data_IF_858263649956
#
_entry.id   IF_858263649956
#
_cell.length_a   1.000
_cell.length_b   1.000
_cell.length_c   1.000
_cell.angle_alpha   90.00
_cell.angle_beta   90.00
_cell.angle_gamma   90.00
#
_symmetry.space_group_name_H-M   'P 1'
#
loop_
_entity.id
_entity.type
_entity.pdbx_description
1 polymer ?
#
# COMPACT_ATOMS: atom_id res chain seq x y z
N UNK A 1 69.23 48.48 -9.37
CA UNK A 1 68.00 47.75 -10.17
C UNK A 1 66.57 47.15 -8.87
N UNK A 2 65.59 47.79 -9.05
CA UNK A 2 64.56 47.71 -8.41
C UNK A 2 63.37 46.52 -8.89
N UNK A 3 63.70 45.36 -7.99
CA UNK A 3 62.67 44.21 -8.49
C UNK A 3 61.46 44.67 -8.86
N UNK A 4 60.99 44.78 -9.93
CA UNK A 4 59.29 44.60 -10.68
C UNK A 4 59.12 43.45 -10.38
N UNK A 5 57.91 42.97 -9.69
CA UNK A 5 57.09 41.85 -9.78
C UNK A 5 56.25 41.78 -11.22
N UNK A 6 56.12 41.18 -11.92
CA UNK A 6 55.02 40.93 -12.33
C UNK A 6 53.81 39.84 -12.53
N UNK A 7 52.76 39.63 -11.87
CA UNK A 7 52.01 38.65 -11.93
C UNK A 7 50.77 38.61 -12.80
N UNK A 8 50.57 37.29 -13.07
CA UNK A 8 48.65 37.14 -13.54
C UNK A 8 48.21 36.21 -13.19
N UNK A 9 46.68 37.13 -12.95
CA UNK A 9 45.96 35.97 -11.95
C UNK A 9 44.94 35.27 -13.21
N UNK A 10 45.13 34.37 -13.04
CA UNK A 10 43.73 33.86 -14.29
C UNK A 10 42.89 33.84 -13.79
N UNK A 11 41.37 33.98 -14.72
CA UNK A 11 39.80 34.01 -14.22
C UNK A 11 39.76 32.82 -13.73
N UNK A 12 38.76 33.25 -12.36
CA UNK A 12 38.31 32.02 -11.52
C UNK A 12 39.39 31.91 -10.62
N UNK A 13 40.26 32.29 -9.88
CA UNK A 13 41.32 32.51 -9.22
C UNK A 13 41.93 34.03 -8.57
N UNK A 14 41.42 34.27 -7.23
CA UNK A 14 42.78 35.25 -6.87
C UNK A 14 43.58 34.89 -6.57
N UNK A 15 44.23 35.97 -6.92
CA UNK A 15 46.12 36.58 -6.00
C UNK A 15 45.82 36.53 -4.66
N UNK A 16 47.11 35.67 -4.38
CA UNK A 16 47.35 36.30 -2.40
C UNK A 16 48.36 36.84 -2.57
N UNK A 17 48.61 38.22 -2.37
CA UNK A 17 49.90 38.46 -1.85
C UNK A 17 50.36 39.11 -0.27
N UNK A 18 51.54 39.30 -0.16
CA UNK A 18 51.57 39.72 1.47
C UNK A 18 51.72 40.77 1.73
N UNK A 19 51.75 42.34 1.53
CA UNK A 19 52.45 43.21 2.19
C UNK A 19 52.54 43.86 3.74
N UNK A 20 53.83 43.82 4.15
CA UNK A 20 54.25 43.64 5.67
C UNK A 20 53.45 43.16 7.06
N UNK A 21 53.41 41.86 6.05
CA UNK A 21 52.10 40.76 6.81
C UNK A 21 50.45 40.70 6.48
N UNK A 22 50.34 41.67 6.10
CA UNK A 22 48.59 41.74 5.77
C UNK A 22 48.40 41.35 4.16
N UNK A 23 47.06 40.59 4.00
CA UNK A 23 46.83 39.92 2.57
C UNK A 23 46.78 41.27 2.15
N UNK A 24 47.26 41.06 0.76
CA UNK A 24 46.53 41.64 -0.55
C UNK A 24 45.71 41.03 -1.33
N UNK A 25 44.60 40.83 -1.89
CA UNK A 25 43.56 40.54 -3.08
C UNK A 25 43.97 40.77 -4.18
N UNK A 26 44.58 40.27 -4.84
CA UNK A 26 44.58 40.75 -6.70
C UNK A 26 43.50 40.38 -7.18
N UNK A 27 42.94 40.53 -7.97
CA UNK A 27 41.96 39.83 -8.94
C UNK A 27 42.66 39.70 -10.13
N UNK A 28 41.20 39.04 -10.79
CA UNK A 28 41.67 38.45 -11.89
C UNK A 28 42.19 39.49 -13.14
N UNK A 29 43.30 39.33 -13.49
CA UNK A 29 44.40 40.06 -14.44
C UNK A 29 45.59 40.18 -14.25
N UNK A 30 46.80 41.00 -14.85
CA UNK A 30 48.07 41.09 -15.01
C UNK A 30 48.39 42.79 -13.75
N UNK A 31 49.05 42.14 -12.99
CA UNK A 31 49.21 42.79 -11.84
C UNK A 31 50.79 43.30 -11.95
N UNK A 32 51.20 44.69 -11.80
CA UNK A 32 53.05 45.43 -11.70
C UNK A 32 53.02 45.99 -10.43
N UNK A 33 54.24 45.55 -10.07
CA UNK A 33 54.44 46.41 -8.46
C UNK A 33 55.70 46.35 -8.62
N UNK A 34 56.07 47.31 -8.01
CA UNK A 34 57.72 47.79 -7.36
C UNK A 34 58.05 47.84 -5.60
N UNK A 35 57.99 46.47 -4.72
CA UNK A 35 57.44 47.19 -3.68
C UNK A 35 58.39 46.05 -3.08
N UNK A 36 59.53 46.17 -1.77
CA UNK A 36 60.37 45.65 -1.16
C UNK A 36 59.41 44.20 -0.27
N UNK A 37 58.36 45.17 0.17
CA UNK A 37 58.01 44.10 1.42
C UNK A 37 56.29 43.35 0.57
N UNK A 38 55.89 43.75 -0.55
CA UNK A 38 54.98 43.13 -0.62
C UNK A 38 55.08 41.96 -1.64
N UNK A 39 54.94 40.97 -1.35
CA UNK A 39 55.28 39.22 -1.77
C UNK A 39 54.54 38.52 -2.33
N UNK A 40 54.16 38.13 -3.52
CA UNK A 40 53.43 37.14 -3.98
C UNK A 40 53.27 35.69 -3.40
N UNK A 41 52.75 35.07 -3.56
CA UNK A 41 52.44 34.01 -2.46
C UNK A 41 51.84 32.45 -3.27
N UNK A 42 50.61 33.06 -3.72
CA UNK A 42 49.59 31.86 -4.99
C UNK A 42 48.85 32.07 -5.14
N UNK A 43 48.31 31.81 -6.71
CA UNK A 43 46.72 32.11 -7.01
C UNK A 43 45.70 30.95 -6.30
N UNK A 44 44.53 31.18 -5.77
CA UNK A 44 43.85 30.48 -5.17
C UNK A 44 42.66 30.78 -6.03
N UNK A 45 41.93 28.97 -6.09
CA UNK A 45 40.81 28.74 -6.28
C UNK A 45 39.33 29.42 -5.79
N UNK A 46 38.66 30.16 -6.23
CA UNK A 46 37.54 30.79 -5.78
C UNK A 46 36.30 29.35 -5.47
N UNK A 47 36.54 28.29 -6.75
CA UNK A 47 35.34 27.10 -6.14
C UNK A 47 35.74 26.42 -5.01
N UNK A 48 36.84 26.47 -4.49
CA UNK A 48 36.76 25.74 -3.28
C UNK A 48 36.29 26.01 -2.12
N UNK A 49 35.33 25.93 -0.70
CA UNK A 49 34.45 25.98 -0.32
C UNK A 49 35.26 26.63 1.24
N UNK A 50 36.69 25.74 0.97
CA UNK A 50 37.82 26.44 2.29
C UNK A 50 38.87 27.39 1.74
N UNK A 51 39.32 28.96 1.72
CA UNK A 51 39.55 29.68 1.26
C UNK A 51 40.50 30.03 2.02
N UNK A 52 41.99 29.44 2.61
CA UNK A 52 43.29 30.28 3.54
C UNK A 52 43.83 30.85 2.81
N UNK A 53 44.19 32.65 3.17
CA UNK A 53 43.95 33.95 3.13
C UNK A 53 45.00 34.06 4.07
N UNK A 54 46.58 33.79 4.60
CA UNK A 54 47.15 34.02 5.33
C UNK A 54 46.60 33.55 7.33
N UNK A 55 46.12 35.06 7.91
CA UNK A 55 45.75 35.17 9.28
C UNK A 55 44.37 34.22 8.67
N UNK A 56 43.67 35.01 7.56
CA UNK A 56 41.93 34.46 7.56
C UNK A 56 41.59 33.32 6.63
N UNK A 57 40.23 33.29 6.97
CA UNK A 57 39.94 31.78 5.88
C UNK A 57 38.73 32.08 5.98
N UNK A 58 38.64 32.62 4.53
CA UNK A 58 36.84 32.49 4.00
C UNK A 58 36.58 31.13 4.25
N UNK A 59 35.21 30.74 4.48
CA UNK A 59 34.44 29.82 4.43
C UNK A 59 32.89 29.94 3.73
N UNK A 60 33.35 29.04 2.73
CA UNK A 60 31.51 28.75 1.56
C UNK A 60 30.80 27.27 2.64
N UNK A 61 29.57 27.80 3.10
CA UNK A 61 29.29 26.86 3.74
C UNK A 61 27.47 26.86 2.89
N UNK A 62 27.31 25.78 2.16
CA UNK A 62 26.73 24.86 1.93
C UNK A 62 25.17 24.65 2.38
N UNK A 63 23.66 25.03 1.73
CA UNK A 63 22.70 25.19 2.72
C UNK A 63 22.46 23.43 2.79
N UNK A 64 22.09 23.26 4.05
CA UNK A 64 21.92 21.74 4.36
C UNK A 64 23.19 21.40 5.17
N UNK A 65 24.61 21.71 5.20
CA UNK A 65 26.02 21.71 6.03
C UNK A 65 25.76 22.68 7.23
N UNK A 66 26.14 22.64 8.07
CA UNK A 66 26.53 23.11 8.71
C UNK A 66 28.45 23.34 9.11
N UNK A 67 29.18 24.04 9.43
CA UNK A 67 30.68 24.28 9.70
C UNK A 67 30.86 24.56 10.75
N UNK A 68 31.58 23.27 11.39
CA UNK A 68 32.65 22.98 12.96
C UNK A 68 33.40 23.59 12.81
N UNK A 69 33.73 25.13 13.16
CA UNK A 69 34.66 25.60 13.96
C UNK A 69 35.74 25.66 15.30
N UNK A 70 36.98 25.88 15.22
CA UNK A 70 37.45 25.64 16.99
C UNK A 70 37.53 27.55 17.14
N UNK A 71 37.09 28.26 17.70
CA UNK A 71 37.97 29.38 18.18
C UNK A 71 38.52 29.71 19.17
N UNK A 72 39.65 29.60 19.66
CA UNK A 72 40.56 29.88 20.84
C UNK A 72 40.39 28.71 21.35
N UNK A 73 39.61 27.20 21.23
CA UNK A 73 39.61 25.94 21.70
C UNK A 73 37.84 26.23 22.32
N UNK A 74 37.53 26.94 21.86
CA UNK A 74 35.77 26.91 22.33
C UNK A 74 35.50 26.67 20.40
N UNK A 75 34.30 25.10 20.49
CA UNK A 75 33.67 24.97 19.74
C UNK A 75 32.49 26.21 19.05
N UNK A 76 32.60 26.15 18.10
CA UNK A 76 31.70 27.40 17.22
C UNK A 76 31.15 26.45 15.86
N UNK A 77 29.50 26.37 15.76
CA UNK A 77 29.09 26.49 14.41
C UNK A 77 28.47 27.06 13.87
N UNK A 78 28.74 27.43 12.59
CA UNK A 78 28.12 28.34 11.75
C UNK A 78 27.56 27.96 10.41
N UNK A 79 26.20 28.27 11.05
CA UNK A 79 25.53 28.04 10.10
C UNK A 79 25.15 27.74 8.14
N UNK A 80 24.44 27.38 7.68
CA UNK A 80 24.70 26.82 6.40
C UNK A 80 23.83 28.26 5.12
N UNK A 81 24.27 27.92 3.93
CA UNK A 81 23.91 28.68 3.14
C UNK A 81 24.58 30.73 3.20
N UNK A 82 25.67 30.68 4.23
CA UNK A 82 25.98 31.85 3.94
C UNK A 82 27.95 31.38 3.95
N UNK A 83 28.60 32.93 3.46
CA UNK A 83 29.66 32.67 3.71
C UNK A 83 30.86 33.22 4.65
N UNK A 84 31.55 32.66 5.42
CA UNK A 84 31.67 33.53 6.82
C UNK A 84 33.28 33.36 6.55
N UNK A 85 34.05 34.54 7.53
CA UNK A 85 35.21 34.94 7.79
C UNK A 85 35.81 34.91 8.90
N UNK A 86 36.65 33.75 8.92
CA UNK A 86 37.67 33.30 10.20
C UNK A 86 38.94 34.58 10.55
N UNK A 87 38.73 35.36 11.45
CA UNK A 87 39.19 36.58 11.62
C UNK A 87 40.64 36.26 12.17
N UNK A 88 41.06 35.27 12.14
CA UNK A 88 42.34 35.49 13.09
C UNK A 88 42.60 33.46 12.97
N UNK A 89 44.01 33.14 13.14
CA UNK A 89 44.56 32.59 13.22
C UNK A 89 44.22 30.87 14.23
N UNK A 90 43.68 31.40 15.00
CA UNK A 90 42.78 30.91 16.33
C UNK A 90 41.90 30.03 16.01
N UNK A 91 41.08 30.54 15.09
CA UNK A 91 40.01 30.43 14.50
C UNK A 91 40.04 29.54 13.72
N UNK A 92 39.96 27.57 13.54
CA UNK A 92 40.33 27.29 12.44
C UNK A 92 38.83 26.39 12.42
N UNK A 93 39.02 26.21 11.11
CA UNK A 93 38.31 25.02 10.36
C UNK A 93 38.24 23.72 10.56
N UNK A 94 37.11 22.82 11.10
CA UNK A 94 37.51 21.34 11.03
C UNK A 94 36.80 20.45 10.31
N UNK A 95 35.40 20.95 10.38
CA UNK A 95 34.52 19.46 9.71
C UNK A 95 33.27 20.61 8.78
N UNK A 96 32.85 20.23 7.60
CA UNK A 96 31.44 20.43 7.38
C UNK A 96 30.80 19.12 8.03
N UNK A 97 29.76 19.10 8.96
CA UNK A 97 28.33 18.27 9.02
C UNK A 97 27.41 18.32 8.01
N UNK A 98 26.64 17.60 7.73
CA UNK A 98 25.25 17.57 7.14
C UNK A 98 23.97 17.15 7.84
N UNK A 99 23.18 18.20 7.32
CA UNK A 99 21.71 18.52 8.49
C UNK A 99 20.77 17.75 7.73
N UNK A 100 21.35 16.81 6.67
CA UNK A 100 20.43 16.09 5.53
C UNK A 100 19.61 15.23 6.51
N UNK A 101 19.24 14.33 5.73
CA UNK A 101 18.16 13.59 6.18
C UNK A 101 19.30 12.30 5.58
N UNK A 102 19.76 11.46 6.18
CA UNK A 102 20.24 10.18 6.21
C UNK A 102 20.02 8.78 6.34
N UNK A 103 19.64 7.67 5.19
CA UNK A 103 18.97 6.81 5.14
C UNK A 103 20.16 5.12 5.15
N UNK A 104 20.28 4.77 6.10
CA UNK A 104 21.16 3.60 6.07
C UNK A 104 20.55 2.29 6.36
N UNK A 105 20.51 1.23 6.11
CA UNK A 105 20.37 -0.21 5.37
C UNK A 105 21.48 -0.76 6.78
N UNK A 106 20.09 -1.54 8.40
CA UNK A 106 20.70 -2.56 8.83
C UNK A 106 20.62 -3.94 8.25
N UNK A 107 21.75 -4.40 8.43
CA UNK A 107 21.96 -5.85 7.18
C UNK A 107 22.05 -6.54 8.42
N UNK A 108 21.16 -7.66 8.32
CA UNK A 108 20.90 -9.13 9.36
C UNK A 108 21.45 -8.83 10.85
N UNK A 109 20.52 -8.32 10.80
CA UNK A 109 20.03 -8.15 12.71
C UNK A 109 19.98 -9.52 13.17
N UNK A 110 20.92 -10.28 13.84
CA UNK A 110 20.36 -11.64 14.28
C UNK A 110 19.63 -10.52 16.08
N UNK A 111 18.21 -11.18 16.36
CA UNK A 111 17.37 -10.63 16.95
C UNK A 111 16.45 -12.35 17.87
N UNK A 112 16.51 -11.88 19.58
CA UNK A 112 15.86 -13.29 20.13
C UNK A 112 14.75 -13.17 20.16
N UNK A 113 13.46 -13.72 19.71
CA UNK A 113 12.13 -13.22 20.28
C UNK A 113 11.64 -13.92 21.33
N UNK A 114 11.11 -13.24 22.08
CA UNK A 114 10.36 -13.60 23.39
C UNK A 114 9.83 -15.15 23.83
N UNK A 115 9.92 -15.94 22.73
CA UNK A 115 9.56 -17.71 22.78
C UNK A 115 11.36 -18.30 22.68
N UNK A 116 12.08 -17.37 22.11
CA UNK A 116 13.49 -17.85 22.18
C UNK A 116 13.67 -18.36 20.97
N UNK A 117 13.23 -17.87 19.66
CA UNK A 117 13.31 -17.77 18.21
C UNK A 117 14.31 -16.74 17.78
N UNK A 118 15.53 -17.47 17.23
CA UNK A 118 16.84 -16.58 16.37
C UNK A 118 15.88 -16.12 15.32
N UNK A 119 15.70 -14.83 15.10
CA UNK A 119 15.21 -14.64 13.79
C UNK A 119 16.37 -13.57 12.97
N UNK A 120 16.49 -13.20 12.03
CA UNK A 120 17.39 -12.87 10.75
C UNK A 120 16.68 -11.52 10.57
N UNK A 121 16.71 -10.44 11.23
CA UNK A 121 16.09 -9.01 10.67
C UNK A 121 16.72 -8.20 9.59
N UNK A 122 16.30 -7.56 8.68
CA UNK A 122 16.31 -6.72 7.70
C UNK A 122 15.46 -5.16 8.22
N UNK A 123 16.24 -4.20 8.21
CA UNK A 123 15.23 -3.06 8.42
C UNK A 123 16.67 -1.36 7.80
N UNK A 124 15.82 -0.43 7.69
CA UNK A 124 16.27 0.91 7.45
C UNK A 124 15.63 1.55 7.90
N UNK A 125 16.56 2.58 8.41
CA UNK A 125 17.14 3.78 9.32
C UNK A 125 16.97 4.71 8.52
N UNK A 126 16.13 5.79 8.79
CA UNK A 126 16.47 6.90 8.67
C UNK A 126 16.54 8.03 9.58
N UNK A 127 17.54 8.55 9.56
CA UNK A 127 17.85 9.80 10.72
C UNK A 127 18.90 10.93 10.44
N UNK A 128 18.94 11.94 10.83
CA UNK A 128 19.32 13.13 10.62
C UNK A 128 19.89 13.93 11.74
N UNK A 129 21.24 14.65 11.70
CA UNK A 129 21.75 15.54 12.61
C UNK A 129 20.68 16.93 12.78
N UNK A 130 20.19 16.72 14.31
CA UNK A 130 19.64 18.30 14.71
C UNK A 130 20.07 18.92 15.63
N UNK A 131 20.98 18.72 15.70
CA UNK A 131 21.77 19.86 16.87
C UNK A 131 23.04 19.48 16.70
N UNK A 132 24.25 20.13 15.47
CA UNK A 132 25.53 20.17 15.13
C UNK A 132 26.58 20.53 15.66
N UNK A 133 25.85 21.29 17.04
CA UNK A 133 26.82 21.77 18.46
C UNK A 133 27.10 20.88 19.59
N UNK A 134 25.87 20.56 19.61
CA UNK A 134 25.66 19.05 20.39
C UNK A 134 26.50 17.38 19.66
N UNK A 135 26.43 17.82 18.38
CA UNK A 135 26.89 16.64 18.20
C UNK A 135 28.42 17.09 18.24
N UNK A 136 28.75 17.70 17.97
CA UNK A 136 30.38 18.16 17.99
C UNK A 136 31.11 18.47 19.25
N UNK A 137 30.04 18.66 20.03
CA UNK A 137 30.72 18.53 21.51
C UNK A 137 30.65 17.07 22.34
N UNK A 138 29.62 16.36 21.66
CA UNK A 138 29.47 14.92 22.69
C UNK A 138 29.88 13.66 21.96
N UNK A 139 29.64 13.62 20.20
CA UNK A 139 29.93 12.87 19.52
C UNK A 139 31.77 12.37 19.26
N UNK A 140 31.84 11.18 19.28
CA UNK A 140 33.32 11.00 18.42
C UNK A 140 33.82 11.23 17.28
N UNK A 141 34.79 11.28 16.99
CA UNK A 141 35.32 11.91 15.37
C UNK A 141 34.52 12.96 15.11
N UNK A 142 33.92 14.21 15.60
CA UNK A 142 33.42 14.93 14.85
C UNK A 142 34.31 16.15 14.88
N UNK A 143 35.49 16.05 15.25
CA UNK A 143 36.86 17.06 15.36
C UNK A 143 38.10 16.03 14.42
N UNK A 144 38.48 16.79 13.69
CA UNK A 144 40.15 16.60 13.31
C UNK A 144 40.82 16.57 14.33
N UNK A 145 41.38 15.54 15.04
CA UNK A 145 42.92 15.56 15.59
C UNK A 145 43.86 15.80 15.14
N UNK A 146 44.19 16.75 14.96
CA UNK A 146 45.50 17.51 14.23
C UNK A 146 46.91 16.86 15.00
N UNK A 147 46.90 15.36 14.79
CA UNK A 147 48.24 14.56 15.54
C UNK A 147 49.09 13.93 14.82
N UNK A 148 48.40 13.38 13.79
CA UNK A 148 48.95 12.62 12.83
C UNK A 148 49.00 12.30 11.17
N UNK A 149 48.69 13.23 10.82
CA UNK A 149 48.96 13.16 8.99
C UNK A 149 50.32 13.19 8.33
N UNK A 150 50.59 13.19 8.51
CA UNK A 150 52.21 12.22 8.23
C UNK A 150 51.76 11.01 6.84
N UNK A 151 50.49 11.05 6.48
CA UNK A 151 49.98 10.14 5.29
C UNK A 151 49.37 11.30 4.30
N UNK A 152 49.41 11.56 3.34
CA UNK A 152 49.23 12.71 2.14
C UNK A 152 47.49 11.46 1.22
N UNK A 153 47.12 10.71 2.41
CA UNK A 153 45.60 10.69 2.19
C UNK A 153 45.00 12.19 2.38
N UNK A 154 44.34 12.18 1.27
CA UNK A 154 42.76 13.43 1.43
C UNK A 154 42.03 12.51 2.46
N UNK A 155 42.04 12.88 4.26
CA UNK A 155 41.24 12.64 4.48
C UNK A 155 39.90 13.30 3.96
N UNK A 156 38.82 12.39 3.41
CA UNK A 156 37.59 12.77 2.88
C UNK A 156 37.11 13.70 4.12
N UNK A 157 36.91 15.28 3.96
CA UNK A 157 36.41 15.99 4.77
C UNK A 157 35.12 15.76 4.53
N UNK A 158 34.72 15.28 5.39
CA UNK A 158 33.05 15.30 5.97
C UNK A 158 33.09 13.03 6.26
N UNK A 159 33.68 12.50 6.79
CA UNK A 159 33.25 11.09 6.58
C UNK A 159 32.90 11.22 8.20
N UNK A 160 31.39 11.00 9.40
CA UNK A 160 31.21 10.63 10.70
C UNK A 160 30.87 9.45 10.53
N UNK A 161 31.84 8.92 10.03
CA UNK A 161 31.38 6.98 10.12
C UNK A 161 30.90 6.53 11.70
N UNK A 162 31.91 6.94 12.94
CA UNK A 162 31.81 6.51 14.02
C UNK A 162 30.33 7.16 14.22
N UNK A 163 29.64 8.22 14.31
CA UNK A 163 28.75 8.88 14.50
C UNK A 163 27.49 7.78 13.88
N UNK A 164 27.78 7.87 12.50
CA UNK A 164 27.04 6.98 11.66
C UNK A 164 26.46 5.28 12.08
N UNK A 165 27.83 4.99 12.92
CA UNK A 165 27.85 3.52 13.06
C UNK A 165 27.22 3.56 15.03
N UNK A 166 27.21 4.99 15.10
CA UNK A 166 26.95 4.82 16.92
C UNK A 166 25.12 4.55 17.02
N UNK A 167 24.91 5.51 15.76
CA UNK A 167 23.71 5.59 15.65
C UNK A 167 22.65 4.28 15.07
N UNK A 168 23.37 3.44 14.14
CA UNK A 168 22.76 2.74 13.40
C UNK A 168 22.70 1.15 14.59
N UNK A 169 23.85 1.41 16.24
CA UNK A 169 24.19 0.80 16.88
C UNK A 169 22.89 0.80 17.88
N UNK A 170 22.14 1.98 17.95
CA UNK A 170 21.46 2.46 18.93
C UNK A 170 19.89 1.86 18.46
N UNK A 171 20.02 2.22 16.85
CA UNK A 171 18.55 1.26 16.39
C UNK A 171 18.72 0.10 16.18
N UNK A 172 19.89 -0.75 15.92
CA UNK A 172 19.82 -2.26 15.96
C UNK A 172 19.24 -2.68 17.26
N UNK A 173 19.91 -2.08 18.60
CA UNK A 173 19.67 -2.33 20.35
C UNK A 173 17.79 -2.05 20.18
N UNK A 174 17.35 -0.93 20.03
CA UNK A 174 16.19 -0.58 20.33
C UNK A 174 14.88 -1.50 19.25
N UNK A 175 15.44 -1.80 18.14
CA UNK A 175 14.80 -2.98 16.88
C UNK A 175 14.96 -4.28 17.65
N UNK A 176 15.96 -4.45 18.48
CA UNK A 176 16.20 -5.68 19.31
C UNK A 176 15.12 -5.85 20.45
N UNK A 177 15.27 -5.28 21.15
CA UNK A 177 14.20 -4.49 22.21
C UNK A 177 12.61 -4.91 21.68
N UNK A 178 11.98 -4.39 20.56
CA UNK A 178 11.27 -4.69 20.53
C UNK A 178 10.82 -6.10 19.65
N UNK A 179 11.37 -6.44 19.37
CA UNK A 179 11.40 -7.99 18.59
C UNK A 179 11.36 -8.94 19.90
N UNK A 180 12.05 -8.81 20.76
CA UNK A 180 12.00 -9.57 21.80
C UNK A 180 11.03 -9.56 22.70
N UNK A 181 10.35 -8.66 22.39
CA UNK A 181 8.67 -8.27 23.36
C UNK A 181 7.20 -9.43 22.65
N UNK A 182 8.05 -9.74 21.43
CA UNK A 182 7.18 -10.45 20.50
C UNK A 182 7.54 -11.77 20.01
N UNK A 183 6.65 -12.62 20.31
CA UNK A 183 6.35 -14.04 20.50
C UNK A 183 6.06 -14.65 19.00
N UNK A 184 7.09 -15.16 18.46
CA UNK A 184 7.07 -15.73 17.09
C UNK A 184 5.94 -16.83 16.81
N UNK A 185 5.51 -17.54 17.73
CA UNK A 185 4.47 -18.38 17.62
C UNK A 185 3.03 -17.92 17.47
N UNK A 186 2.70 -16.19 18.13
CA UNK A 186 1.75 -15.98 17.40
C UNK A 186 1.50 -14.78 16.57
N UNK A 187 2.78 -14.27 15.58
CA UNK A 187 3.14 -13.43 14.59
C UNK A 187 3.03 -13.96 13.24
N UNK A 188 3.74 -15.54 13.72
CA UNK A 188 4.29 -16.06 12.06
C UNK A 188 3.27 -17.57 12.12
N UNK A 189 2.16 -18.01 12.80
CA UNK A 189 1.30 -19.21 12.60
C UNK A 189 0.59 -19.01 11.86
N UNK A 190 0.50 -20.45 11.10
CA UNK A 190 -0.47 -20.35 9.93
C UNK A 190 -2.01 -19.95 10.23
N UNK A 191 -2.22 -20.28 11.79
CA UNK A 191 -3.62 -20.07 12.16
C UNK A 191 -3.86 -18.63 12.02
N UNK A 192 -2.56 -17.64 12.20
CA UNK A 192 -2.99 -16.29 12.24
C UNK A 192 -3.06 -15.64 10.92
N UNK A 193 -2.63 -16.21 9.89
CA UNK A 193 -2.96 -16.09 8.59
C UNK A 193 -4.21 -16.10 8.07
N UNK A 194 -4.77 -17.57 8.70
CA UNK A 194 -6.12 -18.23 8.55
C UNK A 194 -6.89 -16.80 9.30
N UNK A 195 -7.02 -16.17 9.57
CA UNK A 195 -8.35 -15.78 10.65
C UNK A 195 -7.89 -13.88 10.18
N UNK A 196 -7.47 -13.86 9.26
CA UNK A 196 -6.81 -12.41 8.64
C UNK A 196 -7.86 -12.14 7.69
N UNK A 197 -8.40 -13.61 7.08
CA UNK A 197 -9.37 -13.33 6.03
C UNK A 197 -10.22 -13.44 5.94
N UNK A 198 -11.16 -14.13 7.12
CA UNK A 198 -12.35 -14.77 8.03
C UNK A 198 -13.43 -13.67 9.07
N UNK A 199 -13.96 -12.85 7.78
CA UNK A 199 -14.94 -12.68 8.51
C UNK A 199 -16.45 -13.71 7.68
N UNK A 200 -16.72 -14.87 9.12
CA UNK A 200 -17.78 -15.86 8.76
C UNK A 200 -19.19 -15.03 8.20
N UNK A 201 -19.70 -14.98 6.97
CA UNK A 201 -20.14 -15.12 6.35
C UNK A 201 -21.58 -16.04 6.91
N UNK A 202 -22.27 -15.53 8.14
CA UNK A 202 -23.24 -16.50 8.54
C UNK A 202 -24.66 -16.19 7.40
N UNK A 203 -24.96 -16.79 6.75
CA UNK A 203 -26.06 -16.92 6.00
C UNK A 203 -27.01 -17.54 7.15
N UNK A 204 -27.63 -16.33 7.75
CA UNK A 204 -29.14 -17.07 8.60
C UNK A 204 -29.60 -17.37 7.42
N UNK A 205 -30.30 -18.73 7.24
CA UNK A 205 -31.48 -18.71 6.74
C UNK A 205 -32.26 -18.78 7.53
N UNK A 206 -33.15 -17.14 7.64
CA UNK A 206 -34.59 -17.22 8.24
C UNK A 206 -35.70 -16.93 7.30
N UNK A 207 -36.09 -18.00 7.16
CA UNK A 207 -37.77 -18.23 6.25
C UNK A 207 -38.37 -17.56 7.40
N UNK A 208 -39.19 -16.91 6.47
CA UNK A 208 -40.50 -16.07 7.54
C UNK A 208 -40.43 -14.60 7.85
N UNK A 209 -41.38 -13.97 6.49
CA UNK A 209 -42.24 -12.75 6.90
C UNK A 209 -41.05 -11.40 7.07
N UNK A 210 -41.83 -10.11 5.81
CA UNK A 210 -42.28 -9.19 6.09
C UNK A 210 -41.29 -8.37 6.54
N UNK A 211 -40.74 -7.49 5.72
CA UNK A 211 -40.57 -6.35 5.71
C UNK A 211 -39.50 -5.96 6.47
N UNK A 212 -38.40 -5.84 6.85
CA UNK A 212 -37.01 -5.53 8.18
C UNK A 212 -35.87 -5.43 7.42
N UNK A 213 -35.67 -4.63 7.37
CA UNK A 213 -34.23 -4.20 6.72
C UNK A 213 -33.34 -4.81 7.82
N UNK A 214 -32.52 -5.81 7.66
CA UNK A 214 -31.61 -6.60 8.38
C UNK A 214 -30.84 -5.82 8.86
N UNK A 215 -30.27 -5.12 10.01
CA UNK A 215 -29.53 -4.14 10.60
C UNK A 215 -28.22 -5.71 10.62
N UNK A 216 -27.62 -5.68 10.00
CA UNK A 216 -26.01 -6.53 10.09
C UNK A 216 -25.73 -6.40 11.34
N UNK A 217 -25.88 -7.02 12.52
CA UNK A 217 -25.44 -7.10 13.38
C UNK A 217 -24.06 -7.38 13.43
N UNK A 218 -23.73 -6.46 13.52
CA UNK A 218 -21.84 -6.54 13.55
C UNK A 218 -21.71 -6.97 14.98
N UNK A 219 -21.41 -8.45 15.05
CA UNK A 219 -20.57 -8.90 16.32
C UNK A 219 -19.62 -8.01 16.90
N UNK A 220 -19.64 -7.93 18.28
CA UNK A 220 -18.94 -7.32 19.22
C UNK A 220 -17.28 -8.16 18.39
N UNK A 221 -16.19 -6.95 17.95
CA UNK A 221 -14.98 -6.70 17.52
C UNK A 221 -14.61 -7.86 18.60
N UNK A 222 -14.10 -9.08 18.38
CA UNK A 222 -13.66 -10.10 19.37
C UNK A 222 -11.70 -9.05 19.48
N UNK A 223 -11.54 -8.84 20.54
CA UNK A 223 -10.17 -8.01 21.20
C UNK A 223 -9.02 -8.53 20.18
N UNK A 224 -8.93 -9.92 19.50
CA UNK A 224 -7.84 -10.64 18.82
C UNK A 224 -7.49 -10.52 17.64
N UNK A 225 -7.85 -9.63 17.16
CA UNK A 225 -7.63 -8.72 15.45
C UNK A 225 -6.50 -8.20 15.54
N UNK A 226 -5.35 -7.77 16.73
CA UNK A 226 -4.57 -6.96 17.28
C UNK A 226 -2.98 -8.13 17.10
N UNK A 227 -3.14 -9.47 17.10
CA UNK A 227 -1.90 -9.81 17.12
C UNK A 227 -1.08 -10.35 15.75
N UNK A 228 -1.68 -10.09 14.57
CA UNK A 228 -1.22 -10.84 13.45
C UNK A 228 -0.19 -9.35 12.19
N UNK A 229 -0.05 -8.46 13.12
CA UNK A 229 1.03 -7.11 12.61
C UNK A 229 1.65 -6.91 13.44
N UNK A 230 2.13 -7.18 14.70
CA UNK A 230 2.72 -7.00 15.91
C UNK A 230 4.29 -6.47 15.58
N UNK A 231 4.77 -6.93 15.00
CA UNK A 231 6.16 -6.98 14.18
C UNK A 231 6.65 -5.56 13.18
N UNK A 232 5.18 -5.25 11.94
CA UNK A 232 5.12 -4.53 11.69
C UNK A 232 4.07 -3.16 11.38
N UNK A 233 3.93 -3.05 12.91
CA UNK A 233 2.94 -2.33 13.42
C UNK A 233 3.40 -0.79 13.71
N UNK A 234 2.85 0.17 12.99
CA UNK A 234 3.62 1.48 12.92
C UNK A 234 3.40 1.86 14.39
N UNK A 235 2.72 1.76 14.73
CA UNK A 235 2.57 2.54 16.45
C UNK A 235 3.84 1.61 17.03
N UNK A 236 3.86 0.87 17.25
CA UNK A 236 5.02 -0.34 17.93
C UNK A 236 6.68 0.05 17.53
N UNK A 237 6.76 0.70 15.90
CA UNK A 237 8.14 1.06 15.31
C UNK A 237 8.20 2.60 16.06
N UNK A 238 7.23 3.24 15.93
CA UNK A 238 7.37 4.56 16.82
C UNK A 238 8.00 4.27 18.14
N UNK A 239 6.96 3.63 19.07
CA UNK A 239 7.83 3.50 20.21
C UNK A 239 9.37 2.84 20.34
N UNK A 240 9.57 2.26 19.33
CA UNK A 240 11.27 1.52 19.09
C UNK A 240 11.91 2.90 19.05
N UNK A 241 11.61 3.48 17.33
CA UNK A 241 12.25 5.03 17.75
C UNK A 241 12.39 5.90 18.50
N UNK A 242 11.00 6.24 19.27
CA UNK A 242 11.10 6.57 20.46
C UNK A 242 12.08 6.55 21.66
N UNK A 243 12.35 4.96 22.06
CA UNK A 243 13.31 4.64 22.61
C UNK A 243 14.71 4.80 22.03
N UNK A 244 15.08 4.57 20.92
CA UNK A 244 16.30 4.65 20.02
C UNK A 244 16.86 6.53 20.42
N UNK A 245 15.87 7.62 20.02
CA UNK A 245 16.18 8.93 20.21
C UNK A 245 16.04 9.44 21.99
N UNK A 246 16.16 8.74 22.86
CA UNK A 246 16.00 9.01 24.01
C UNK A 246 17.82 8.95 24.79
N UNK A 247 18.32 8.19 23.55
CA UNK A 247 19.34 8.20 23.69
C UNK A 247 20.54 9.17 22.38
N UNK A 248 20.32 8.93 20.93
CA UNK A 248 20.87 9.58 20.38
C UNK A 248 20.65 11.33 20.46
N UNK A 249 19.30 12.20 20.71
CA UNK A 249 19.15 12.96 21.12
C UNK A 249 19.83 13.51 22.14
N UNK A 250 20.59 12.92 23.00
CA UNK A 250 21.69 13.21 24.05
C UNK A 250 22.62 13.52 23.13
N UNK A 251 23.29 13.47 21.84
CA UNK A 251 24.52 13.80 20.96
C UNK A 251 23.82 14.55 19.94
N UNK A 252 22.60 15.01 19.85
CA UNK A 252 22.25 15.42 18.96
C UNK A 252 21.64 15.11 17.52
N UNK A 253 21.72 13.92 17.71
CA UNK A 253 21.22 12.99 16.91
C UNK A 253 19.53 12.56 16.80
N UNK A 254 18.64 12.99 15.85
CA UNK A 254 17.31 13.00 15.59
C UNK A 254 17.08 11.18 14.40
N UNK A 255 16.56 10.08 15.22
CA UNK A 255 15.80 9.16 14.55
C UNK A 255 14.31 9.49 13.77
N UNK A 256 14.41 9.17 12.40
CA UNK A 256 13.05 9.57 11.81
C UNK A 256 11.95 8.55 12.19
N UNK A 257 13.08 7.56 11.32
CA UNK A 257 11.76 6.23 11.33
C UNK A 257 12.89 4.83 11.17
N UNK A 258 12.17 3.83 11.72
CA UNK A 258 12.97 2.76 11.43
C UNK A 258 11.86 1.85 10.93
N UNK A 259 12.49 1.20 9.47
CA UNK A 259 11.46 0.51 9.11
C UNK A 259 11.83 -0.93 8.59
N UNK A 260 11.07 -2.22 9.55
CA UNK A 260 11.68 -3.08 9.19
C UNK A 260 11.39 -3.80 7.90
N UNK A 261 12.29 -4.09 6.86
CA UNK A 261 12.12 -5.12 5.49
C UNK A 261 11.28 -6.29 5.30
N UNK A 262 12.50 -7.17 6.33
CA UNK A 262 12.47 -8.51 6.17
C UNK A 262 12.78 -9.31 7.72
N UNK A 263 11.78 -9.84 7.83
CA UNK A 263 12.17 -11.17 9.17
C UNK A 263 11.63 -12.25 9.08
N UNK A 264 13.03 -13.20 9.17
CA UNK A 264 12.81 -14.60 8.42
C UNK A 264 13.52 -15.27 9.79
N UNK A 265 13.07 -16.23 10.74
CA UNK A 265 14.00 -17.37 11.44
C UNK A 265 15.34 -17.95 10.82
N UNK A 266 15.92 -17.72 11.58
CA UNK A 266 17.20 -18.32 11.37
C UNK A 266 17.79 -20.23 11.11
N UNK A 267 16.51 -20.83 11.35
CA UNK A 267 16.12 -22.19 11.37
C UNK A 267 15.61 -22.53 9.68
N UNK A 268 16.23 -23.12 9.01
CA UNK A 268 15.83 -23.37 7.61
C UNK A 268 14.83 -24.31 7.73
N UNK A 269 14.16 -25.36 8.99
CA UNK A 269 13.72 -25.98 9.24
C UNK A 269 12.17 -25.41 9.42
N UNK A 270 12.20 -24.44 10.18
CA UNK A 270 11.13 -23.96 10.77
C UNK A 270 10.73 -22.65 9.54
N UNK A 271 11.52 -22.04 8.39
CA UNK A 271 11.57 -21.45 7.34
C UNK A 271 10.48 -22.83 6.51
N UNK A 272 11.12 -23.78 6.28
CA UNK A 272 10.18 -24.48 5.87
C UNK A 272 8.79 -25.32 6.08
N UNK A 273 8.91 -25.30 7.24
CA UNK A 273 7.01 -25.54 8.17
C UNK A 273 6.43 -24.85 7.85
N UNK A 274 7.20 -23.19 7.87
CA UNK A 274 5.86 -21.95 8.00
C UNK A 274 5.57 -21.72 6.19
N UNK A 275 6.70 -22.27 5.30
CA UNK A 275 6.06 -21.99 4.19
C UNK A 275 5.14 -23.38 3.50
N UNK A 276 5.13 -24.57 4.31
CA UNK A 276 3.91 -25.57 3.83
C UNK A 276 2.87 -25.18 4.96
N UNK A 277 3.33 -24.51 5.70
CA UNK A 277 1.41 -24.41 6.49
C UNK A 277 1.10 -22.89 6.10
N UNK A 278 1.90 -22.15 5.01
CA UNK A 278 1.09 -20.89 4.61
C UNK A 278 0.32 -21.21 2.97
N UNK A 279 1.47 -22.60 2.29
CA UNK A 279 0.81 -22.48 1.17
C UNK A 279 -0.50 -23.82 1.96
N UNK A 280 -0.26 -24.48 2.62
CA UNK A 280 -1.69 -25.31 3.19
C UNK A 280 -2.98 -24.51 3.55
N UNK A 281 -2.85 -23.44 4.14
CA UNK A 281 -3.63 -22.59 4.65
C UNK A 281 -4.03 -22.01 3.07
N UNK A 282 -3.10 -21.40 2.62
CA UNK A 282 -3.69 -20.38 1.00
C UNK A 282 -4.56 -21.26 0.25
N UNK A 283 -4.12 -22.73 0.23
CA UNK A 283 -4.79 -23.96 -0.46
C UNK A 283 -6.10 -23.89 -0.05
N UNK A 284 -6.59 -24.24 1.48
CA UNK A 284 -8.22 -24.33 2.20
C UNK A 284 -8.83 -23.29 1.90
N UNK A 285 -8.35 -22.02 1.82
CA UNK A 285 -8.80 -20.78 1.49
C UNK A 285 -9.40 -20.72 0.22
N UNK A 286 -8.67 -21.26 -0.95
CA UNK A 286 -9.07 -21.14 -2.30
C UNK A 286 -10.10 -22.48 -2.43
N UNK A 287 -10.30 -23.67 -1.68
CA UNK A 287 -10.84 -24.77 -1.69
C UNK A 287 -12.41 -24.01 -1.11
N UNK A 288 -12.08 -23.06 -0.17
CA UNK A 288 -13.57 -22.95 0.81
C UNK A 288 -13.91 -22.02 -0.41
N UNK A 289 -13.65 -20.73 -0.93
CA UNK A 289 -13.61 -20.09 -1.76
C UNK A 289 -14.53 -20.24 -3.15
N UNK A 290 -13.99 -21.51 -3.53
CA UNK A 290 -14.35 -22.31 -4.36
C UNK A 290 -15.81 -22.83 -4.11
N UNK A 291 -15.91 -23.67 -3.04
CA UNK A 291 -16.78 -23.86 -2.48
C UNK A 291 -18.27 -23.17 -2.19
N UNK A 292 -17.69 -22.33 -1.51
CA UNK A 292 -18.64 -20.78 -1.44
C UNK A 292 -19.50 -20.27 -3.16
N UNK A 293 -18.19 -20.22 -3.99
CA UNK A 293 -18.81 -19.90 -5.75
C UNK A 293 -19.60 -20.94 -5.75
N UNK A 294 -19.12 -22.37 -5.47
CA UNK A 294 -20.33 -23.26 -6.30
C UNK A 294 -21.49 -23.26 -5.54
N UNK A 295 -21.54 -22.92 -4.25
CA UNK A 295 -22.79 -22.74 -3.60
C UNK A 295 -23.63 -21.57 -4.06
N UNK A 296 -23.39 -20.37 -4.12
CA UNK A 296 -23.96 -19.52 -4.61
C UNK A 296 -24.68 -19.77 -5.76
N UNK A 297 -23.70 -20.14 -7.05
CA UNK A 297 -24.09 -20.78 -8.30
C UNK A 297 -25.32 -21.50 -8.34
N UNK A 298 -25.57 -22.44 -7.68
CA UNK A 298 -26.43 -23.54 -6.91
C UNK A 298 -27.50 -22.74 -6.86
N UNK A 299 -27.42 -21.89 -6.06
CA UNK A 299 -28.39 -21.49 -5.43
C UNK A 299 -29.02 -20.06 -6.20
N UNK A 300 -28.60 -19.57 -7.13
CA UNK A 300 -28.85 -18.53 -7.97
C UNK A 300 -29.11 -19.54 -9.48
N UNK A 301 -28.84 -20.68 -9.92
CA UNK A 301 -29.17 -21.85 -10.48
C UNK A 301 -30.65 -22.33 -10.04
N UNK A 302 -30.92 -22.38 -8.91
CA UNK A 302 -31.98 -23.04 -8.57
C UNK A 302 -33.51 -21.89 -8.56
N UNK A 303 -33.09 -20.78 -8.02
CA UNK A 303 -33.58 -19.80 -8.60
C UNK A 303 -34.16 -19.09 -9.48
N UNK A 304 -33.18 -19.19 -10.59
CA UNK A 304 -33.23 -19.28 -11.94
C UNK A 304 -34.41 -19.68 -12.72
N UNK A 305 -34.41 -21.32 -12.38
CA UNK A 305 -35.60 -22.37 -12.84
C UNK A 305 -36.50 -22.17 -11.73
N UNK A 306 -36.45 -21.63 -10.67
CA UNK A 306 -37.74 -21.53 -9.94
C UNK A 306 -38.78 -20.25 -10.30
N UNK A 307 -38.17 -19.07 -10.71
CA UNK A 307 -38.67 -17.99 -11.48
C UNK A 307 -39.03 -17.69 -12.63
N UNK A 308 -38.39 -18.89 -13.91
CA UNK A 308 -38.35 -19.24 -14.67
C UNK A 308 -40.33 -19.91 -15.28
N UNK A 309 -39.89 -20.91 -13.86
CA UNK A 309 -41.28 -22.08 -13.57
C UNK A 309 -42.79 -21.11 -13.46
N UNK A 310 -42.82 -19.85 -12.50
CA UNK A 310 -43.22 -19.28 -11.95
C UNK A 310 -44.05 -18.53 -13.18
N UNK A 311 -42.84 -17.82 -13.86
CA UNK A 311 -43.03 -16.92 -14.83
C UNK A 311 -43.89 -17.31 -16.37
N UNK A 312 -43.97 -18.81 -16.44
CA UNK A 312 -44.71 -19.98 -17.48
C UNK A 312 -45.90 -20.29 -16.19
N UNK A 313 -45.97 -20.43 -15.17
CA UNK A 313 -47.14 -20.82 -14.92
C UNK A 313 -48.11 -19.64 -15.07
N UNK A 314 -47.68 -18.54 -14.56
CA UNK A 314 -48.44 -17.21 -14.89
C UNK A 314 -48.32 -17.18 -16.76
N UNK A 315 -47.60 -17.34 -17.02
CA UNK A 315 -47.73 -16.68 -18.65
C UNK A 315 -49.33 -17.82 -18.75
N UNK A 316 -49.26 -19.10 -19.07
CA UNK A 316 -50.15 -20.31 -18.95
C UNK A 316 -51.40 -19.57 -18.38
N UNK A 317 -51.44 -18.88 -17.36
CA UNK A 317 -52.90 -18.62 -16.76
C UNK A 317 -53.40 -17.57 -17.16
N UNK A 318 -52.59 -16.77 -17.55
CA UNK A 318 -53.22 -15.63 -18.34
C UNK A 318 -53.38 -15.86 -19.76
N UNK A 319 -53.04 -16.43 -20.68
CA UNK A 319 -52.96 -17.19 -21.59
C UNK A 319 -54.23 -18.01 -21.30
N UNK A 320 -54.86 -18.78 -20.82
CA UNK A 320 -56.22 -19.00 -20.49
C UNK A 320 -57.61 -18.02 -19.79
N UNK A 321 -57.14 -17.46 -18.83
CA UNK A 321 -57.83 -16.38 -18.93
C UNK A 321 -58.02 -15.86 -20.35
N UNK A 322 -57.36 -15.09 -21.11
CA UNK A 322 -57.30 -14.28 -22.54
C UNK A 322 -58.36 -15.41 -23.27
N UNK A 323 -58.16 -16.98 -23.18
CA UNK A 323 -59.42 -17.85 -23.81
C UNK A 323 -60.49 -18.22 -23.63
N UNK A 324 -60.38 -17.42 -21.98
CA UNK A 324 -62.21 -17.91 -21.64
C UNK A 324 -63.09 -16.59 -21.95
N UNK A 325 -61.75 -14.98 -22.17
CA UNK A 325 -62.66 -14.00 -22.26
C UNK A 325 -62.88 -14.09 -23.69
N UNK A 326 -62.07 -14.60 -24.48
CA UNK A 326 -62.38 -14.89 -26.11
C UNK A 326 -63.90 -15.53 -26.21
N UNK A 327 -63.38 -16.89 -25.36
CA UNK A 327 -64.51 -17.83 -26.02
C UNK A 327 -66.21 -17.11 -25.24
N UNK A 328 -65.78 -16.33 -24.14
CA UNK A 328 -66.95 -15.59 -23.03
C UNK A 328 -68.07 -14.42 -24.60
N UNK A 329 -66.63 -14.15 -25.17
CA UNK A 329 -67.15 -12.53 -26.01
C UNK A 329 -67.74 -13.51 -27.27
N UNK A 330 -67.07 -14.53 -27.81
CA UNK A 330 -67.77 -15.27 -29.16
C UNK A 330 -68.76 -16.23 -28.46
N UNK A 331 -69.29 -16.68 -27.42
CA UNK A 331 -70.46 -16.79 -27.41
C UNK A 331 -71.41 -15.74 -26.94
N UNK A 332 -71.13 -14.72 -26.54
CA UNK A 332 -72.24 -13.43 -26.31
C UNK A 332 -72.52 -12.94 -27.56
N UNK A 333 -71.86 -12.75 -28.84
CA UNK A 333 -71.68 -12.48 -29.94
C UNK A 333 -72.62 -13.74 -30.82
N UNK A 334 -72.42 -14.61 -30.37
CA UNK A 334 -73.22 -15.94 -30.66
C UNK A 334 -74.58 -15.94 -30.80
N UNK A 335 -75.20 -15.41 -29.49
CA UNK A 335 -76.17 -15.45 -28.76
C UNK A 335 -77.48 -13.86 -29.45
N UNK A 336 -76.36 -13.26 -29.74
CA UNK A 336 -77.36 -12.67 -30.84
C UNK A 336 -78.17 -12.90 -32.07
N UNK A 337 -78.00 -14.29 -32.63
CA UNK A 337 -78.12 -14.83 -33.45
C UNK A 337 -78.73 -16.11 -33.08
N UNK A 338 -80.12 -16.37 -33.17
CA UNK A 338 -80.53 -17.95 -33.01
C UNK A 338 -80.27 -18.70 -33.97
N UNK A 339 -79.79 -18.36 -35.12
CA UNK A 339 -79.12 -19.25 -35.89
C UNK A 339 -77.72 -19.71 -35.77
N UNK A 340 -76.75 -19.08 -35.20
CA UNK A 340 -75.54 -19.20 -35.28
C UNK A 340 -75.19 -20.07 -33.86
N UNK A 341 -76.17 -20.03 -32.40
CA UNK A 341 -76.12 -20.70 -31.83
C UNK A 341 -75.88 -22.15 -32.01
N UNK A 342 -77.66 -22.45 -33.07
CA UNK A 342 -77.73 -23.76 -33.42
C UNK A 342 -76.46 -24.29 -34.44
N UNK A 343 -75.38 -23.62 -35.10
CA UNK A 343 -74.81 -23.96 -35.81
C UNK A 343 -73.57 -23.57 -35.07
N UNK A 344 -72.95 -23.31 -33.96
CA UNK A 344 -72.13 -23.58 -32.64
C UNK A 344 -72.28 -24.94 -31.57
N UNK A 345 -73.04 -25.40 -31.35
CA UNK A 345 -73.85 -26.03 -30.65
C UNK A 345 -73.47 -27.73 -31.61
N UNK A 346 -73.63 -27.33 -33.29
CA UNK A 346 -73.75 -28.88 -33.77
C UNK A 346 -72.08 -28.84 -34.28
N UNK A 347 -71.21 -27.97 -34.05
CA UNK A 347 -69.81 -27.62 -34.46
C UNK A 347 -69.14 -28.74 -33.33
N UNK A 348 -69.37 -27.75 -32.19
CA UNK A 348 -69.04 -28.22 -31.02
C UNK A 348 -69.33 -30.05 -30.52
N UNK A 349 -70.53 -30.24 -31.01
CA UNK A 349 -71.06 -31.57 -30.92
C UNK A 349 -70.41 -32.41 -31.68
N UNK A 350 -70.07 -31.40 -33.16
CA UNK A 350 -69.03 -32.59 -34.03
C UNK A 350 -67.39 -32.74 -33.65
N UNK A 351 -66.57 -31.95 -32.94
CA UNK A 351 -65.59 -31.88 -31.96
C UNK A 351 -65.27 -33.17 -31.12
N UNK A 352 -66.34 -32.99 -30.29
CA UNK A 352 -66.59 -33.61 -29.29
C UNK A 352 -66.42 -35.02 -29.48
N UNK A 353 -67.58 -35.64 -30.77
CA UNK A 353 -67.55 -37.00 -31.25
C UNK A 353 -65.66 -37.01 -32.47
N UNK A 354 -65.28 -36.21 -32.71
CA UNK A 354 -64.02 -36.36 -33.28
C UNK A 354 -63.04 -36.70 -32.05
N UNK A 355 -62.79 -36.78 -31.22
CA UNK A 355 -61.93 -36.95 -29.99
C UNK A 355 -62.60 -37.98 -28.81
N UNK A 356 -64.07 -38.59 -29.23
CA UNK A 356 -64.07 -39.85 -28.33
C UNK A 356 -64.43 -41.08 -28.83
N UNK A 357 -62.95 -41.75 -28.13
CA UNK A 357 -63.30 -43.93 -28.32
C UNK A 357 -64.01 -44.22 -27.58
N UNK A 358 -65.21 -43.28 -27.07
CA UNK A 358 -66.38 -44.36 -25.84
C UNK A 358 -68.03 -43.94 -26.20
N UNK A 359 -68.58 -44.41 -26.48
CA UNK A 359 -69.71 -44.93 -26.02
C UNK A 359 -70.80 -43.11 -25.25
N UNK A 360 -71.20 -42.49 -26.59
CA UNK A 360 -72.18 -41.36 -26.40
C UNK A 360 -73.35 -42.31 -25.61
N UNK A 361 -74.12 -41.70 -24.59
CA UNK A 361 -75.17 -41.86 -24.40
C UNK A 361 -75.85 -40.55 -24.42
N UNK A 362 -76.90 -40.91 -25.47
CA UNK A 362 -77.45 -39.55 -25.45
C UNK A 362 -78.89 -39.31 -24.90
N UNK A 363 -79.03 -38.53 -23.79
CA UNK A 363 -79.98 -38.24 -23.00
C UNK A 363 -81.55 -38.03 -23.69
N UNK A 364 -83.05 -38.07 -23.75
CA UNK A 364 -84.08 -37.93 -24.00
C UNK A 364 -83.92 -36.34 -25.14
N UNK A 365 -83.53 -35.79 -24.46
CA UNK A 365 -83.31 -34.36 -25.43
C UNK A 365 -82.27 -34.24 -26.72
N UNK A 366 -81.63 -35.42 -27.12
CA UNK A 366 -80.65 -35.33 -28.08
C UNK A 366 -81.67 -36.09 -29.08
N UNK A 367 -82.64 -36.82 -29.05
CA UNK A 367 -83.30 -37.02 -30.15
C UNK A 367 -83.43 -36.07 -31.16
N UNK A 368 -84.00 -34.58 -30.77
CA UNK A 368 -83.88 -33.35 -31.84
C UNK A 368 -82.91 -33.55 -32.25
N UNK A 369 -81.38 -33.60 -31.80
CA UNK A 369 -80.48 -33.17 -32.58
C UNK A 369 -79.90 -34.43 -33.83
N UNK A 370 -80.65 -35.10 -33.39
CA UNK A 370 -80.01 -36.74 -34.20
C UNK A 370 -81.04 -36.66 -35.59
N UNK A 371 -82.08 -36.17 -35.37
CA UNK A 371 -83.65 -36.32 -36.40
C UNK A 371 -82.62 -34.97 -37.43
N UNK A 372 -82.34 -33.95 -36.66
CA UNK A 372 -81.78 -32.76 -37.29
C UNK A 372 -80.69 -33.17 -38.34
N UNK A 373 -79.63 -33.83 -37.82
CA UNK A 373 -78.36 -34.55 -38.63
C UNK A 373 -78.74 -35.52 -39.42
N UNK A 374 -80.07 -36.33 -39.05
CA UNK A 374 -80.71 -37.38 -40.22
C UNK A 374 -80.88 -36.67 -41.34
N UNK A 375 -81.48 -35.35 -41.28
CA UNK A 375 -82.61 -34.66 -42.43
C UNK A 375 -81.71 -34.02 -43.23
N UNK A 376 -80.34 -33.71 -42.96
CA UNK A 376 -79.72 -32.79 -43.73
C UNK A 376 -78.76 -33.56 -44.73
N UNK A 377 -78.79 -33.98 -45.82
CA UNK A 377 -77.88 -34.97 -46.90
C UNK A 377 -76.15 -34.78 -46.85
N UNK A 378 -76.17 -33.16 -46.51
CA UNK A 378 -74.64 -32.65 -46.78
C UNK A 378 -73.69 -33.08 -45.41
N UNK A 379 -74.95 -33.70 -44.00
CA UNK A 379 -73.98 -33.69 -43.25
C UNK A 379 -73.92 -35.38 -43.01
N UNK A 380 -74.86 -36.26 -43.61
CA UNK A 380 -74.61 -37.67 -43.55
C UNK A 380 -73.43 -38.21 -44.48
N UNK A 381 -72.96 -37.46 -45.29
CA UNK A 381 -72.40 -37.76 -45.94
C UNK A 381 -70.83 -37.39 -45.76
N UNK A 382 -70.67 -36.53 -44.95
CA UNK A 382 -69.34 -36.15 -43.92
C UNK A 382 -69.47 -37.32 -42.82
N UNK A 383 -70.60 -37.72 -42.43
CA UNK A 383 -70.57 -38.55 -41.21
C UNK A 383 -70.22 -39.93 -41.54
N UNK A 384 -69.51 -40.15 -43.02
CA UNK A 384 -69.64 -41.60 -43.22
C UNK A 384 -70.79 -42.42 -43.48
N UNK A 385 -71.45 -42.45 -42.89
CA UNK A 385 -72.95 -42.69 -42.41
C UNK A 385 -73.49 -43.23 -44.00
N UNK A 386 -73.29 -43.35 -45.23
CA UNK A 386 -73.90 -43.79 -46.26
C UNK A 386 -73.51 -45.41 -46.56
N UNK A 387 -74.77 -46.12 -46.40
CA UNK A 387 -74.74 -47.26 -46.67
C UNK A 387 -73.70 -48.07 -48.15
#
# INVERSE_FOLDING_TARGET
NGDCWIVVVPQGFVGLAMDMGQPVLLPPGMHQWRSATMKFEANIDLNQPVIIMGPYTLLTVDKGYEAVTQNNGQQQVLPGGNVHLLTHRNWKFEKFITCKIQTDNLQRIEVMTGDNVLMHCHATVCWSITDVQRCAEKAAETMNHVGNSKSGKKTDAGTIDKLRNDVLKQAEASLSALVGKVNFSNTFSAATALQVGQTPLIISDAEGLEGGVVEARRLPKSVDSDVSSLLFDVDKLKCSVAHANDMTTRYGVGIISINIISAKPADDQLMACLAKGAVAAAEAQQLETIALGRAKAATIDARGIADALKISAQADAEAEVTRAEGSKQAASLLNEQEVAVMLATISATGAALKNAQSNLILGSDASNIGSMLMSNPDYTSKLGLTK
#
